data_IF_776966460639
#
_entry.id   IF_776966460639
#
_cell.length_a   1.000
_cell.length_b   1.000
_cell.length_c   1.000
_cell.angle_alpha   90.00
_cell.angle_beta   90.00
_cell.angle_gamma   90.00
#
_symmetry.space_group_name_H-M   'P 1'
#
loop_
_entity.id
_entity.type
_entity.pdbx_description
1 polymer ?
#
# COMPACT_ATOMS: atom_id res chain seq x y z
N UNK A 1 -18.79 0.33 -2.80
CA UNK A 1 -18.42 -0.51 -1.67
C UNK A 1 -19.41 -0.98 -1.05
N UNK A 2 -20.59 -1.29 -1.66
CA UNK A 2 -21.83 -2.22 -0.86
C UNK A 2 -21.09 -3.97 -0.96
N UNK A 3 -20.51 -4.30 -1.80
CA UNK A 3 -19.57 -5.54 -2.41
C UNK A 3 -18.70 -5.58 -1.18
N UNK A 4 -18.19 -4.94 -0.30
CA UNK A 4 -17.52 -5.06 0.56
C UNK A 4 -17.74 -4.78 1.97
N UNK A 5 -18.87 -5.12 2.14
CA UNK A 5 -19.77 -4.63 3.17
C UNK A 5 -19.40 -6.29 4.20
N UNK A 6 -19.66 -7.18 3.87
CA UNK A 6 -18.76 -8.68 4.42
C UNK A 6 -17.59 -8.32 5.53
N UNK A 7 -16.69 -7.73 4.58
CA UNK A 7 -15.27 -7.76 4.96
C UNK A 7 -15.22 -6.65 5.99
N UNK A 8 -16.35 -5.56 5.84
CA UNK A 8 -16.40 -4.52 7.14
C UNK A 8 -17.13 -5.45 8.02
N UNK A 9 -17.71 -5.96 8.49
CA UNK A 9 -18.41 -6.61 9.68
C UNK A 9 -17.79 -7.52 9.69
N UNK A 10 -16.78 -8.25 9.28
CA UNK A 10 -15.60 -9.09 9.44
C UNK A 10 -14.70 -8.81 10.60
N UNK A 11 -14.38 -7.48 9.98
CA UNK A 11 -13.40 -6.60 10.72
C UNK A 11 -13.72 -6.11 12.17
N UNK A 12 -15.01 -5.67 11.80
CA UNK A 12 -15.97 -5.29 13.29
C UNK A 12 -16.33 -6.58 14.58
N UNK A 13 -16.10 -7.51 13.62
CA UNK A 13 -16.30 -8.35 14.58
C UNK A 13 -15.03 -9.43 15.03
N UNK A 14 -14.05 -9.24 14.50
CA UNK A 14 -12.82 -9.52 14.65
C UNK A 14 -12.30 -8.70 15.31
N UNK A 15 -12.27 -7.32 15.60
CA UNK A 15 -11.69 -6.29 16.46
C UNK A 15 -12.40 -6.60 17.99
N UNK A 16 -13.36 -7.26 18.43
CA UNK A 16 -13.86 -7.24 19.74
C UNK A 16 -13.35 -8.81 20.00
N UNK A 17 -12.52 -9.68 19.35
CA UNK A 17 -12.12 -10.56 19.87
C UNK A 17 -11.28 -10.86 21.44
N UNK A 18 -11.72 -11.22 22.15
CA UNK A 18 -10.38 -11.75 23.50
C UNK A 18 -9.36 -11.52 22.77
N UNK A 19 -8.70 -12.11 22.55
CA UNK A 19 -7.81 -13.01 21.65
C UNK A 19 -6.69 -11.60 21.19
N UNK A 20 -7.11 -10.48 20.91
CA UNK A 20 -6.48 -9.40 20.18
C UNK A 20 -6.38 -8.48 21.32
N UNK A 21 -6.79 -8.56 22.72
CA UNK A 21 -6.27 -7.46 23.57
C UNK A 21 -5.18 -7.37 23.69
N UNK A 22 -4.26 -7.49 23.63
CA UNK A 22 -3.03 -7.10 23.35
C UNK A 22 -2.04 -7.24 21.52
N UNK A 23 -3.05 -7.16 20.68
CA UNK A 23 -2.69 -7.18 19.40
C UNK A 23 -3.42 -5.96 18.67
N UNK A 24 -2.71 -5.50 17.82
CA UNK A 24 -3.81 -4.71 16.50
C UNK A 24 -3.92 -5.36 15.41
N UNK A 25 -5.51 -5.13 14.98
CA UNK A 25 -6.22 -6.00 13.69
C UNK A 25 -5.68 -4.91 12.29
N UNK A 26 -4.31 -5.54 11.45
CA UNK A 26 -4.46 -4.57 10.46
C UNK A 26 -5.58 -5.23 9.39
N UNK A 27 -5.93 -3.96 9.15
CA UNK A 27 -6.59 -3.61 7.84
C UNK A 27 -5.54 -3.78 6.10
N UNK A 28 -5.97 -3.70 5.51
CA UNK A 28 -5.08 -3.76 3.99
C UNK A 28 -6.11 -3.49 3.22
N UNK A 29 -5.10 -2.73 1.99
CA UNK A 29 -5.35 -1.93 0.71
C UNK A 29 -4.56 -2.47 -0.96
N UNK A 30 -4.68 -2.79 -1.40
CA UNK A 30 -3.85 -2.62 -3.05
C UNK A 30 -3.26 -1.29 -3.01
N UNK A 31 -1.60 -1.35 -3.82
CA UNK A 31 -1.14 -0.05 -3.75
C UNK A 31 -1.91 0.85 -5.09
N UNK A 32 -1.73 1.82 -5.24
CA UNK A 32 -2.72 2.14 -6.24
C UNK A 32 -2.37 2.37 -8.07
N UNK A 33 -0.58 1.59 -7.72
CA UNK A 33 -0.42 1.47 -9.20
C UNK A 33 -0.73 -0.36 -9.59
N UNK A 34 -0.76 -0.61 -8.29
CA UNK A 34 -0.95 -2.62 -8.12
C UNK A 34 -2.45 -3.01 -9.02
N UNK A 35 -3.20 -2.13 -8.02
CA UNK A 35 -4.67 -1.88 -8.60
C UNK A 35 -4.80 -1.25 -10.14
N UNK A 36 -3.98 -0.40 -10.66
CA UNK A 36 -4.70 0.36 -12.00
C UNK A 36 -4.17 -1.09 -13.03
N UNK A 37 -2.93 -1.51 -12.73
CA UNK A 37 -2.23 -2.72 -13.60
C UNK A 37 -3.57 -3.81 -13.49
N UNK A 38 -4.22 -4.18 -12.23
CA UNK A 38 -4.93 -5.22 -12.17
C UNK A 38 -6.53 -4.56 -13.62
N UNK A 39 -6.52 -3.47 -13.41
CA UNK A 39 -7.99 -3.16 -13.90
C UNK A 39 -7.77 -3.00 -15.22
N UNK A 40 -6.16 -2.96 -15.96
CA UNK A 40 -6.29 -2.63 -17.10
C UNK A 40 -5.89 -4.04 -18.02
N UNK A 41 -5.23 -4.79 -17.18
CA UNK A 41 -4.46 -6.36 -17.52
C UNK A 41 -5.68 -7.57 -17.17
N UNK A 42 -6.96 -7.20 -16.68
CA UNK A 42 -7.63 -7.79 -15.86
C UNK A 42 -7.20 -9.61 -15.26
N UNK A 43 -5.46 -9.29 -14.65
CA UNK A 43 -4.97 -10.37 -14.28
C UNK A 43 -3.81 -9.87 -13.54
N UNK A 44 -2.87 -10.64 -13.15
CA UNK A 44 -2.14 -9.97 -12.29
C UNK A 44 -0.98 -10.32 -14.08
N UNK A 45 0.06 -9.38 -14.07
CA UNK A 45 1.16 -8.63 -15.03
C UNK A 45 2.20 -10.07 -15.05
N UNK A 46 2.13 -11.14 -16.14
CA UNK A 46 3.53 -11.90 -15.36
C UNK A 46 4.93 -11.68 -15.79
N UNK A 47 5.30 -10.95 -16.58
CA UNK A 47 6.80 -10.16 -16.31
C UNK A 47 7.01 -9.09 -16.89
N UNK A 48 6.51 -8.25 -18.06
CA UNK A 48 6.53 -6.88 -18.28
C UNK A 48 5.36 -6.61 -18.84
N UNK A 49 6.07 -4.98 -18.02
CA UNK A 49 4.65 -4.34 -18.74
C UNK A 49 4.54 -3.36 -20.35
N UNK A 50 3.14 -3.73 -20.64
CA UNK A 50 3.46 -2.93 -21.94
C UNK A 50 3.75 -0.82 -21.74
N UNK A 51 5.04 -1.00 -21.79
CA UNK A 51 5.39 0.45 -22.39
C UNK A 51 4.08 1.59 -22.48
N UNK A 52 3.65 1.27 -23.42
CA UNK A 52 2.46 2.18 -23.96
C UNK A 52 1.27 2.39 -22.58
N UNK A 53 1.14 1.77 -21.21
CA UNK A 53 0.62 2.13 -20.29
C UNK A 53 0.91 3.42 -20.00
N UNK A 54 2.29 4.21 -19.67
CA UNK A 54 2.82 5.02 -19.43
C UNK A 54 1.88 6.58 -20.44
N UNK A 55 1.32 7.65 -19.99
CA UNK A 55 1.21 8.78 -20.59
C UNK A 55 0.06 8.68 -21.22
N UNK A 56 -1.25 8.29 -20.73
CA UNK A 56 -2.58 7.82 -21.32
C UNK A 56 -3.23 9.06 -20.47
N UNK A 57 -3.55 10.40 -20.73
CA UNK A 57 -4.60 10.95 -20.18
C UNK A 57 -5.47 10.21 -19.29
N UNK A 58 -6.19 9.42 -19.79
CA UNK A 58 -7.12 8.27 -18.56
C UNK A 58 -6.74 7.39 -17.83
N UNK A 59 -5.43 7.65 -17.79
CA UNK A 59 -5.03 6.41 -16.43
C UNK A 59 -4.73 7.82 -15.70
N UNK A 60 -4.63 8.90 -15.37
CA UNK A 60 -4.29 10.08 -14.72
C UNK A 60 -5.68 10.13 -13.88
N UNK A 61 -6.98 10.31 -14.70
CA UNK A 61 -8.27 10.42 -14.25
C UNK A 61 -8.64 8.90 -13.31
N UNK A 62 -8.13 7.53 -13.74
CA UNK A 62 -8.19 6.50 -13.56
C UNK A 62 -7.92 6.44 -11.42
N UNK A 63 -6.74 6.45 -11.72
CA UNK A 63 -5.42 7.03 -10.57
C UNK A 63 -6.17 7.77 -9.04
N UNK A 64 -7.24 8.76 -10.18
CA UNK A 64 -7.31 9.78 -9.24
C UNK A 64 -8.51 9.12 -8.31
N UNK A 65 -9.55 8.09 -9.47
CA UNK A 65 -10.54 7.13 -8.56
C UNK A 65 -10.35 6.09 -7.68
N UNK A 66 -9.24 5.68 -8.01
CA UNK A 66 -8.90 4.06 -7.35
C UNK A 66 -8.36 5.20 -5.97
N UNK A 67 -7.52 6.03 -5.94
CA UNK A 67 -7.32 7.05 -4.55
C UNK A 67 -8.14 7.01 -4.01
N UNK A 68 -9.56 7.78 -4.52
CA UNK A 68 -10.57 7.91 -3.68
C UNK A 68 -11.34 6.54 -3.42
N UNK A 69 -11.06 5.27 -3.84
CA UNK A 69 -11.88 4.53 -3.46
C UNK A 69 -11.37 3.88 -2.12
N UNK A 70 -9.69 4.19 -2.74
CA UNK A 70 -8.70 3.48 -1.17
C UNK A 70 -9.13 4.38 -0.12
N UNK A 71 -9.22 5.66 -0.05
CA UNK A 71 -9.46 6.48 0.96
C UNK A 71 -10.95 5.58 1.78
N UNK A 72 -12.10 5.77 0.73
CA UNK A 72 -13.05 5.01 1.15
C UNK A 72 -12.91 3.89 2.13
N UNK A 73 -12.35 2.80 1.62
CA UNK A 73 -12.29 1.31 1.78
C UNK A 73 -11.45 1.51 3.01
N UNK A 74 -10.61 2.18 3.37
CA UNK A 74 -9.41 2.69 4.58
C UNK A 74 -10.35 3.28 5.40
N UNK A 75 -11.03 4.07 5.51
CA UNK A 75 -11.74 4.99 6.39
C UNK A 75 -12.82 3.54 6.69
N UNK A 76 -13.27 3.12 6.22
CA UNK A 76 -14.90 2.10 6.25
C UNK A 76 -13.98 0.98 7.18
N UNK A 77 -12.43 0.15 6.88
CA UNK A 77 -11.48 -0.32 7.95
C UNK A 77 -11.69 0.11 9.24
N UNK A 78 -11.00 1.22 8.92
CA UNK A 78 -10.92 2.29 10.30
C UNK A 78 -11.97 1.67 11.12
N UNK A 79 -13.14 2.87 10.62
CA UNK A 79 -14.42 2.78 11.38
C UNK A 79 -14.99 1.32 12.04
N UNK A 80 -14.57 0.24 11.52
CA UNK A 80 -14.58 -1.80 12.42
C UNK A 80 -14.24 -2.07 13.18
N UNK A 81 -12.54 -1.32 12.78
CA UNK A 81 -12.06 -1.85 14.31
C UNK A 81 -10.35 -1.88 13.77
N UNK A 82 -10.18 -1.67 12.36
CA UNK A 82 -8.40 -2.04 12.12
C UNK A 82 -8.11 -0.59 12.64
N UNK A 83 -6.81 -0.98 13.23
CA UNK A 83 -5.72 0.10 13.95
C UNK A 83 -4.72 0.12 13.18
N UNK A 84 -4.28 -0.96 12.44
CA UNK A 84 -3.47 0.00 11.48
C UNK A 84 -3.79 -0.08 9.75
N UNK A 85 -3.35 -0.08 8.72
CA UNK A 85 -3.72 -0.12 7.65
C UNK A 85 -2.29 -0.67 6.97
N UNK A 86 -2.05 -1.69 6.17
CA UNK A 86 -1.06 -2.18 5.21
C UNK A 86 -1.45 -1.90 3.63
N UNK A 87 -0.56 -0.86 2.60
CA UNK A 87 -0.67 -0.55 1.43
C UNK A 87 0.36 -1.99 0.46
N UNK A 88 -0.36 -2.86 0.17
CA UNK A 88 0.84 -3.45 -1.26
C UNK A 88 0.67 -3.36 -2.31
N UNK A 89 1.79 -2.77 -2.38
CA UNK A 89 1.78 -2.32 -3.90
C UNK A 89 2.67 -3.45 -4.55
N UNK A 90 2.19 -4.41 -4.72
CA UNK A 90 2.92 -5.85 -5.14
C UNK A 90 3.61 -5.74 -6.52
N UNK A 91 3.23 -4.70 -7.22
CA UNK A 91 3.78 -4.43 -8.68
C UNK A 91 4.81 -3.01 -9.06
N UNK A 92 5.38 -2.40 -7.48
CA UNK A 92 5.86 -1.21 -7.83
C UNK A 92 7.41 -1.49 -8.34
N UNK A 93 8.34 -2.75 -7.95
CA UNK A 93 9.30 -2.92 -8.53
C UNK A 93 9.06 -3.02 -10.67
N UNK A 94 8.15 -3.28 -11.09
CA UNK A 94 7.95 -3.23 -12.54
C UNK A 94 8.19 -1.98 -13.44
N UNK A 95 7.92 -1.28 -12.44
CA UNK A 95 7.92 0.64 -12.82
C UNK A 95 9.16 0.63 -13.24
N UNK A 96 9.65 1.33 -14.26
CA UNK A 96 11.00 2.13 -14.52
C UNK A 96 11.39 3.28 -13.51
N UNK A 97 12.71 3.35 -13.30
CA UNK A 97 12.74 4.50 -12.32
C UNK A 97 12.19 6.19 -12.72
N UNK A 98 12.25 6.17 -13.99
CA UNK A 98 11.44 7.77 -14.34
C UNK A 98 10.00 7.96 -14.19
N UNK A 99 9.43 7.13 -14.07
CA UNK A 99 7.99 7.07 -13.34
C UNK A 99 7.48 6.62 -12.36
N UNK A 100 7.98 5.84 -11.37
CA UNK A 100 8.03 5.88 -10.03
C UNK A 100 7.47 7.04 -9.05
N UNK A 101 8.14 8.21 -9.01
CA UNK A 101 7.50 8.74 -8.63
C UNK A 101 6.00 9.37 -8.68
N UNK A 102 5.86 9.32 -10.04
CA UNK A 102 4.10 9.90 -10.57
C UNK A 102 2.87 8.64 -10.17
N UNK A 103 3.59 7.48 -10.20
CA UNK A 103 2.99 6.28 -10.33
C UNK A 103 2.83 5.85 -8.89
N UNK A 104 3.90 5.66 -8.03
CA UNK A 104 3.69 5.37 -6.53
C UNK A 104 4.05 6.28 -5.28
N UNK A 105 4.93 6.82 -5.90
CA UNK A 105 5.26 7.98 -4.24
C UNK A 105 4.37 8.71 -3.93
N UNK A 106 3.83 9.34 -5.27
CA UNK A 106 3.01 10.72 -5.10
C UNK A 106 1.03 10.07 -4.50
N UNK A 107 0.51 9.06 -5.19
CA UNK A 107 -0.39 8.56 -4.81
C UNK A 107 -0.16 7.73 -3.73
N UNK A 108 0.93 7.49 -3.03
CA UNK A 108 0.86 6.46 -1.96
C UNK A 108 0.95 7.50 -0.93
N UNK A 109 1.58 8.71 -1.10
CA UNK A 109 2.12 9.60 -0.42
C UNK A 109 0.54 10.39 0.10
N UNK A 110 -0.15 10.69 -0.50
CA UNK A 110 -1.91 11.05 -0.52
C UNK A 110 -2.47 10.32 0.58
N UNK A 111 -2.48 8.80 0.37
CA UNK A 111 -3.09 7.93 1.47
C UNK A 111 -2.48 7.81 2.41
N UNK A 112 -1.01 7.94 2.45
CA UNK A 112 -0.43 7.80 4.08
C UNK A 112 -1.27 9.05 4.60
N UNK A 113 -0.95 9.80 4.30
CA UNK A 113 -1.15 11.25 4.85
C UNK A 113 -3.05 11.39 5.21
N UNK A 114 -3.72 10.86 4.30
CA UNK A 114 -5.18 10.85 4.48
C UNK A 114 -5.10 9.86 5.87
N UNK A 115 -4.60 8.55 5.61
CA UNK A 115 -5.22 7.31 6.71
C UNK A 115 -4.01 7.59 8.06
N UNK A 116 -3.19 8.53 8.17
CA UNK A 116 -2.82 9.09 9.31
C UNK A 116 -3.37 10.67 9.56
N UNK A 117 -4.72 11.05 9.30
CA UNK A 117 -5.20 11.73 9.54
C UNK A 117 -6.44 11.10 10.01
N UNK A 118 -6.93 10.02 9.63
CA UNK A 118 -7.87 9.24 10.49
C UNK A 118 -7.47 8.39 12.28
N UNK A 119 -6.32 8.97 12.28
CA UNK A 119 -5.43 8.53 13.81
C UNK A 119 -5.14 7.46 13.71
N UNK A 120 -4.17 6.44 12.36
CA UNK A 120 -4.37 5.21 12.83
C UNK A 120 -2.92 4.93 11.93
N UNK A 121 -1.69 4.30 12.06
CA UNK A 121 -0.86 3.82 11.59
C UNK A 121 -0.90 3.29 10.29
N UNK A 122 0.37 3.79 9.81
CA UNK A 122 0.06 2.69 7.97
C UNK A 122 1.47 2.48 7.64
N UNK A 123 1.45 0.52 7.60
CA UNK A 123 2.88 -0.07 6.66
C UNK A 123 2.72 0.31 5.42
N UNK A 124 3.99 0.14 4.67
CA UNK A 124 3.76 0.18 2.77
C UNK A 124 4.64 -0.93 2.81
N UNK A 125 4.08 -1.85 1.66
CA UNK A 125 5.26 -3.11 1.19
C UNK A 125 4.95 -2.23 -0.57
N UNK A 126 6.24 -1.67 -0.60
CA UNK A 126 6.76 -1.15 -2.11
C UNK A 126 7.48 -2.12 -2.34
N UNK A 127 6.78 -3.53 -2.79
CA UNK A 127 7.43 -4.53 -3.60
C UNK A 127 8.69 -4.00 -4.46
N UNK A 128 10.22 -4.80 -4.61
CA UNK A 128 10.88 -5.13 -5.12
C UNK A 128 11.64 -3.08 -5.97
N UNK A 129 11.45 -2.15 -4.84
CA UNK A 129 11.67 -1.08 -5.40
C UNK A 129 13.03 -1.05 -5.06
N UNK A 130 13.83 -0.10 -5.28
CA UNK A 130 15.24 -0.01 -4.86
C UNK A 130 15.54 0.85 -4.03
N UNK A 131 15.17 1.59 -3.82
CA UNK A 131 15.65 3.07 -3.31
C UNK A 131 14.34 3.54 -2.10
N UNK A 132 14.62 2.63 -1.21
CA UNK A 132 14.03 2.42 -0.21
C UNK A 132 14.16 3.93 0.89
N UNK A 133 15.10 4.49 1.19
CA UNK A 133 15.45 5.65 2.13
C UNK A 133 14.70 6.79 1.35
N UNK A 134 14.58 6.91 0.34
CA UNK A 134 14.14 8.00 -1.01
C UNK A 134 12.47 7.96 -0.88
N UNK A 135 11.77 6.53 -0.83
CA UNK A 135 10.56 6.39 -0.71
C UNK A 135 9.97 6.52 0.53
N UNK A 136 10.43 6.14 1.52
CA UNK A 136 10.45 6.82 3.09
C UNK A 136 10.34 7.85 3.34
N UNK A 137 11.50 8.74 2.87
CA UNK A 137 12.01 10.58 3.19
C UNK A 137 10.43 11.36 1.57
N UNK A 138 9.96 10.86 1.31
CA UNK A 138 9.20 11.11 0.19
C UNK A 138 7.67 10.89 0.96
N UNK A 139 7.10 9.70 1.13
CA UNK A 139 5.88 8.76 1.30
C UNK A 139 6.00 9.12 2.95
N UNK A 140 6.58 9.01 3.85
CA UNK A 140 6.76 8.84 5.11
C UNK A 140 5.37 8.19 5.79
N UNK A 141 6.44 6.77 5.29
CA UNK A 141 4.75 5.55 5.95
C UNK A 141 5.74 5.48 7.74
N UNK A 142 4.54 4.86 8.25
CA UNK A 142 4.91 4.70 9.56
C UNK A 142 5.72 3.77 10.57
N UNK A 143 5.80 2.58 9.09
CA UNK A 143 6.69 1.48 8.77
C UNK A 143 6.89 1.36 7.45
N UNK A 144 7.63 0.47 7.16
CA UNK A 144 8.12 -0.09 6.09
C UNK A 144 8.29 -1.55 5.96
N UNK A 145 7.36 -2.37 4.98
CA UNK A 145 7.93 -3.83 4.66
C UNK A 145 8.93 -3.93 3.90
N UNK A 146 9.64 -4.90 3.98
CA UNK A 146 11.17 -5.15 2.71
C UNK A 146 10.78 -6.53 2.15
N UNK A 147 10.89 -6.92 1.17
CA UNK A 147 11.23 -8.03 0.50
C UNK A 147 12.32 -9.23 0.99
N UNK A 148 12.35 -10.16 1.14
CA UNK A 148 13.04 -11.41 1.66
C UNK A 148 14.71 -10.99 0.92
N UNK A 149 14.56 -10.91 -0.41
CA UNK A 149 15.84 -10.32 -0.92
C UNK A 149 16.60 -9.30 -0.19
N UNK A 150 16.01 -8.30 -0.04
CA UNK A 150 16.61 -6.94 0.52
C UNK A 150 17.28 -7.31 2.11
N UNK A 151 18.53 -6.82 2.19
CA UNK A 151 18.76 -7.05 3.68
C UNK A 151 18.83 -6.00 4.51
N UNK A 152 17.86 -6.49 5.85
CA UNK A 152 17.06 -5.47 6.71
C UNK A 152 18.60 -4.59 7.17
N UNK A 153 19.57 -4.96 7.86
CA UNK A 153 20.56 -3.94 8.38
C UNK A 153 21.13 -3.19 7.28
N UNK A 154 21.21 -3.48 5.94
CA UNK A 154 21.95 -2.31 4.91
C UNK A 154 20.70 -1.13 5.26
N UNK A 155 19.49 -1.66 4.99
CA UNK A 155 18.53 -0.47 5.20
C UNK A 155 18.14 0.33 6.54
N UNK A 156 18.11 -0.74 7.46
CA UNK A 156 18.18 0.20 8.81
C UNK A 156 19.31 1.56 9.08
N UNK A 157 19.96 1.37 8.01
CA UNK A 157 21.27 2.76 8.11
C UNK A 157 20.46 3.97 7.81
N UNK A 158 20.01 4.23 7.19
CA UNK A 158 19.60 5.36 6.35
C UNK A 158 17.84 5.17 6.33
N UNK A 159 17.01 4.43 7.32
CA UNK A 159 15.51 4.25 7.56
C UNK A 159 15.41 4.49 9.25
N UNK A 160 14.66 5.70 9.56
CA UNK A 160 14.41 5.62 10.96
C UNK A 160 13.03 5.51 11.11
N UNK A 161 12.45 4.28 10.78
CA UNK A 161 11.23 4.01 10.94
C UNK A 161 11.14 2.28 11.22
N UNK A 162 10.02 1.74 11.95
CA UNK A 162 10.37 0.45 12.15
C UNK A 162 10.21 -0.12 10.54
N UNK A 163 10.52 -1.64 10.54
CA UNK A 163 11.19 -2.63 9.42
C UNK A 163 10.28 -3.70 9.52
N UNK A 164 9.28 -4.10 8.64
CA UNK A 164 8.73 -5.00 8.51
C UNK A 164 9.42 -6.40 7.43
N UNK A 165 9.31 -7.45 7.57
CA UNK A 165 9.65 -8.50 6.73
C UNK A 165 11.05 -8.83 6.51
N UNK A 166 11.61 -9.53 5.20
CA UNK A 166 13.16 -9.89 5.41
C UNK A 166 12.90 -10.98 5.65
N UNK A 167 12.03 -12.35 5.58
CA UNK A 167 11.98 -13.53 6.09
C UNK A 167 11.76 -14.20 4.82
N UNK A 168 12.13 -15.26 4.55
CA UNK A 168 12.51 -16.46 2.95
C UNK A 168 10.45 -16.85 3.40
N UNK A 169 9.80 -16.91 2.09
CA UNK A 169 8.50 -17.46 2.56
C UNK A 169 8.83 -19.38 2.20
#
# INVERSE_FOLDING_TARGET
LKRLNPIYELIKITSKEKILNNKDLIGFVGGTWTLLLYMINRKSPKQELDKNIYNKPEYDQLIKKIIHLQKLHIKKQVEHGARIIQIFDSWAGLLDQGNIEKYIYEPTKEIVEYTKNLGVNIICFPRQIKAFDEYCRIVKPSAISIDFEVDPIKIAKNIYIPIQGGMHP
#
